data_IF_134288650054
#
_entry.id   IF_134288650054
#
_cell.length_a   1.000
_cell.length_b   1.000
_cell.length_c   1.000
_cell.angle_alpha   90.00
_cell.angle_beta   90.00
_cell.angle_gamma   90.00
#
_symmetry.space_group_name_H-M   'P 1'
#
loop_
_entity.id
_entity.type
_entity.pdbx_description
1 polymer ?
#
# COMPACT_ATOMS: atom_id res chain seq x y z
N UNK A 1 9.68 -13.91 -0.62
CA UNK A 1 8.81 -13.69 0.58
C UNK A 1 7.31 -14.11 0.44
N UNK A 2 6.72 -14.10 1.52
CA UNK A 2 5.37 -14.48 1.67
C UNK A 2 4.78 -12.86 2.23
N UNK A 3 3.69 -13.19 1.83
CA UNK A 3 2.26 -11.56 2.76
C UNK A 3 2.53 -12.04 3.91
N UNK A 4 2.43 -13.26 4.97
CA UNK A 4 2.56 -13.54 6.10
C UNK A 4 3.54 -13.28 6.97
N UNK A 5 4.86 -13.08 6.00
CA UNK A 5 6.24 -12.57 6.54
C UNK A 5 6.03 -11.14 7.11
N UNK A 6 5.74 -10.36 5.63
CA UNK A 6 5.62 -8.60 5.96
C UNK A 6 4.38 -8.48 6.94
N UNK A 7 3.23 -9.31 7.54
CA UNK A 7 2.33 -9.01 8.25
C UNK A 7 3.24 -9.10 9.72
N UNK A 8 3.85 -9.97 9.92
CA UNK A 8 4.48 -10.28 11.12
C UNK A 8 6.06 -9.24 11.30
N UNK A 9 6.59 -8.67 10.24
CA UNK A 9 7.30 -7.96 10.66
C UNK A 9 6.32 -6.46 11.32
N UNK A 10 5.40 -5.79 10.27
CA UNK A 10 4.96 -4.86 10.21
C UNK A 10 3.67 -4.67 11.84
N UNK A 11 3.27 -5.94 12.00
CA UNK A 11 3.23 -5.98 13.58
C UNK A 11 3.93 -5.94 14.92
N UNK A 12 5.23 -6.28 14.52
CA UNK A 12 6.30 -6.34 15.21
C UNK A 12 7.16 -4.98 15.60
N UNK A 13 6.27 -3.94 14.59
CA UNK A 13 6.62 -2.48 14.50
C UNK A 13 8.15 -2.13 13.68
N UNK A 14 8.63 -3.50 12.89
CA UNK A 14 9.51 -3.08 11.88
C UNK A 14 8.72 -1.96 10.80
N UNK A 15 9.77 -1.19 10.20
CA UNK A 15 9.22 -0.47 9.22
C UNK A 15 9.60 -1.64 7.50
N UNK A 16 8.42 -1.49 6.92
CA UNK A 16 8.45 -2.32 5.78
C UNK A 16 9.43 -1.36 4.61
N UNK A 17 10.00 -2.21 3.83
CA UNK A 17 10.94 -1.77 2.36
C UNK A 17 9.58 -1.49 1.75
N UNK A 18 9.91 -0.42 0.40
CA UNK A 18 8.48 0.00 -0.36
C UNK A 18 8.64 -1.10 -1.28
N UNK A 19 9.70 -2.00 -1.46
CA UNK A 19 9.69 -3.11 -2.65
C UNK A 19 8.72 -4.11 -1.51
N UNK A 20 8.74 -4.36 0.15
CA UNK A 20 7.81 -5.47 0.64
C UNK A 20 6.33 -4.82 0.18
N UNK A 21 5.93 -3.65 0.52
CA UNK A 21 5.02 -3.05 0.49
C UNK A 21 4.36 -3.15 -1.48
N UNK A 22 5.31 -3.03 -2.27
CA UNK A 22 4.63 -3.17 -3.85
C UNK A 22 4.68 -4.68 -3.68
N UNK A 23 5.61 -5.72 -3.15
CA UNK A 23 4.91 -7.07 -3.72
C UNK A 23 3.06 -7.01 -2.85
N UNK A 24 3.15 -6.94 -1.48
CA UNK A 24 1.93 -7.16 -0.79
C UNK A 24 0.93 -6.52 -2.07
N UNK A 25 0.84 -5.39 -2.29
CA UNK A 25 0.05 -4.71 -2.78
C UNK A 25 -0.13 -5.61 -4.33
N UNK A 26 0.72 -5.79 -4.71
CA UNK A 26 0.41 -6.88 -6.40
C UNK A 26 -0.02 -7.91 -5.81
N UNK A 27 0.61 -8.58 -4.87
CA UNK A 27 0.17 -10.03 -4.72
C UNK A 27 -1.99 -9.75 -4.62
N UNK A 28 -2.10 -8.84 -3.60
CA UNK A 28 -3.34 -8.67 -3.69
C UNK A 28 -4.38 -7.99 -5.13
N UNK A 29 -4.01 -7.53 -5.46
CA UNK A 29 -4.43 -7.07 -6.58
C UNK A 29 -4.54 -8.16 -7.63
N UNK A 30 -3.32 -8.80 -7.98
CA UNK A 30 -3.29 -10.44 -8.66
C UNK A 30 -4.23 -11.61 -7.73
N UNK A 31 -5.01 -11.13 -6.77
CA UNK A 31 -5.57 -12.78 -6.07
C UNK A 31 -5.24 -13.70 -5.50
N UNK A 32 -3.37 -13.40 -5.11
CA UNK A 32 -2.30 -14.10 -4.69
C UNK A 32 -2.79 -13.87 -3.38
N UNK A 33 -2.59 -12.73 -2.58
CA UNK A 33 -3.19 -12.84 -1.15
C UNK A 33 -4.54 -12.23 -0.75
N UNK A 34 -4.80 -13.46 0.02
CA UNK A 34 -6.44 -13.38 0.35
C UNK A 34 -6.72 -12.25 0.99
N UNK A 35 -8.28 -11.91 1.59
CA UNK A 35 -8.71 -10.69 1.99
C UNK A 35 -8.59 -10.85 3.67
N UNK A 36 -8.44 -11.57 4.17
CA UNK A 36 -8.17 -12.27 5.28
C UNK A 36 -6.24 -12.15 5.86
N UNK A 37 -5.88 -12.14 4.95
CA UNK A 37 -3.91 -11.01 5.11
C UNK A 37 -4.00 -9.75 4.81
N UNK A 38 -4.86 -9.50 3.91
CA UNK A 38 -4.75 -8.18 3.87
C UNK A 38 -5.34 -7.25 4.89
N UNK A 39 -6.83 -7.98 5.71
CA UNK A 39 -6.98 -7.26 6.74
C UNK A 39 -6.29 -7.35 7.87
N UNK A 40 -5.64 -8.59 7.82
CA UNK A 40 -4.37 -8.34 9.23
C UNK A 40 -3.30 -7.35 9.11
N UNK A 41 -2.53 -7.72 7.98
CA UNK A 41 -1.87 -6.47 7.63
C UNK A 41 -2.19 -5.11 7.44
N UNK A 42 -3.77 -4.82 7.67
CA UNK A 42 -4.27 -3.39 7.80
C UNK A 42 -4.59 -3.32 9.40
N UNK A 43 -4.93 -3.85 10.01
CA UNK A 43 -5.23 -4.26 11.66
C UNK A 43 -3.70 -3.79 12.63
N UNK A 44 -2.32 -4.54 11.64
CA UNK A 44 -0.88 -4.59 12.05
C UNK A 44 -0.78 -2.97 11.56
N UNK A 45 -0.92 -1.99 10.75
CA UNK A 45 -0.80 -0.72 10.23
C UNK A 45 -1.55 0.05 11.60
N UNK A 46 -2.99 -0.49 11.16
CA UNK A 46 -3.70 0.37 12.36
C UNK A 46 -3.08 0.86 13.72
N UNK A 47 -2.44 -0.40 14.34
CA UNK A 47 -1.96 -0.72 15.40
C UNK A 47 -0.29 0.19 15.83
N UNK A 48 0.71 0.23 14.72
CA UNK A 48 1.53 0.49 14.18
C UNK A 48 1.92 1.77 13.58
N UNK A 49 0.97 1.95 13.27
CA UNK A 49 1.23 3.43 12.30
C UNK A 49 1.90 2.73 10.66
N UNK A 50 2.54 4.04 10.25
CA UNK A 50 2.95 4.11 8.93
C UNK A 50 4.02 5.22 8.88
N UNK A 51 5.16 4.80 8.41
CA UNK A 51 6.01 5.94 8.38
C UNK A 51 5.88 6.58 6.91
N UNK A 52 6.20 7.89 6.92
CA UNK A 52 5.70 8.79 5.75
C UNK A 52 6.39 7.88 4.66
N UNK A 53 7.46 7.38 4.71
CA UNK A 53 8.17 6.34 3.52
C UNK A 53 7.16 5.54 2.87
N UNK A 54 7.05 4.74 3.67
CA UNK A 54 5.96 3.44 3.76
C UNK A 54 4.22 4.06 3.29
N UNK A 55 4.39 5.52 3.55
CA UNK A 55 2.76 5.63 3.53
C UNK A 55 2.89 5.95 1.89
N UNK A 56 3.51 6.91 1.84
CA UNK A 56 4.36 7.37 -0.02
C UNK A 56 4.25 5.87 -0.37
N UNK A 57 4.98 4.89 -0.58
CA UNK A 57 5.34 3.63 -0.80
C UNK A 57 3.93 2.75 -0.81
N UNK A 58 2.76 2.76 -0.53
CA UNK A 58 1.96 2.56 -0.40
C UNK A 58 0.71 2.88 -1.98
N UNK A 59 1.30 4.25 -1.51
CA UNK A 59 0.11 5.13 -2.07
C UNK A 59 0.97 5.34 -3.99
N UNK A 60 2.32 4.81 -3.91
CA UNK A 60 2.43 4.54 -5.19
C UNK A 60 2.78 3.54 -5.64
N UNK A 61 2.68 2.39 -4.86
CA UNK A 61 2.26 1.27 -5.17
C UNK A 61 0.55 0.88 -5.72
N UNK A 62 -0.18 1.05 -5.09
CA UNK A 62 -1.79 1.44 -5.46
C UNK A 62 -1.85 2.06 -6.72
N UNK A 63 -1.34 3.18 -6.84
CA UNK A 63 -1.15 4.07 -8.20
C UNK A 63 -0.54 3.09 -9.56
N UNK A 64 0.44 2.93 -9.42
CA UNK A 64 0.90 2.00 -10.33
C UNK A 64 0.69 0.57 -10.88
N UNK A 65 -0.26 0.34 -10.06
CA UNK A 65 -1.11 -1.49 -10.67
C UNK A 65 -2.78 -0.71 -11.18
N UNK A 66 -3.05 0.70 -10.22
CA UNK A 66 -4.43 1.14 -10.82
C UNK A 66 -4.39 1.85 -12.49
N UNK A 67 -5.31 1.84 -13.51
CA UNK A 67 -5.17 2.42 -14.59
C UNK A 67 -4.73 4.21 -14.70
N UNK A 68 -3.95 4.75 -15.09
CA UNK A 68 -3.23 6.33 -15.21
C UNK A 68 -4.55 7.11 -14.82
N UNK A 69 -4.46 7.75 -13.79
CA UNK A 69 -5.06 8.84 -13.60
C UNK A 69 -5.18 9.57 -14.82
N UNK A 70 -6.96 10.01 -14.65
CA UNK A 70 -7.09 11.51 -15.47
C UNK A 70 -6.13 12.09 -15.35
N UNK A 71 -4.91 12.28 -16.29
CA UNK A 71 -4.53 13.27 -16.18
C UNK A 71 -4.73 14.67 -15.72
N UNK A 72 -4.21 15.16 -14.71
CA UNK A 72 -4.41 15.91 -13.83
C UNK A 72 -4.56 17.43 -14.55
N UNK A 73 -5.98 17.66 -15.21
CA UNK A 73 -6.15 18.88 -16.03
C UNK A 73 -5.93 20.15 -14.44
N UNK A 74 -5.14 21.01 -14.27
CA UNK A 74 -5.36 21.94 -13.59
C UNK A 74 -6.32 22.58 -13.22
N UNK A 75 -6.77 22.22 -11.84
CA UNK A 75 -8.26 22.70 -11.13
C UNK A 75 -7.93 24.11 -10.98
N UNK A 76 -7.39 24.80 -11.46
CA UNK A 76 -6.90 26.15 -11.28
C UNK A 76 -8.20 27.44 -12.67
N UNK A 77 -8.78 26.51 -13.12
CA UNK A 77 -9.60 27.21 -14.31
C UNK A 77 -11.04 27.12 -14.27
N UNK A 78 -12.23 27.32 -12.83
CA UNK A 78 -13.10 27.01 -13.28
C UNK A 78 -13.56 27.59 -11.86
N UNK A 79 -13.17 29.16 -11.36
CA UNK A 79 -13.87 29.94 -10.11
C UNK A 79 -13.35 31.46 -11.16
N UNK A 80 -13.15 31.40 -12.35
CA UNK A 80 -13.59 32.91 -12.86
C UNK A 80 -14.37 32.60 -14.30
#
# INVERSE_FOLDING_TARGET
MRAVDIIRRKRDGEELSGQEIKFFVQGYTQGEVPDYQAAAWLMAIVWRGMSQREATAKVQAAYLIGPDPPQAEPLVRQVV
#
